data_IF_756896590802
#
_entry.id   IF_756896590802
#
_cell.length_a   1.000
_cell.length_b   1.000
_cell.length_c   1.000
_cell.angle_alpha   90.00
_cell.angle_beta   90.00
_cell.angle_gamma   90.00
#
_symmetry.space_group_name_H-M   'P 1'
#
loop_
_entity.id
_entity.type
_entity.pdbx_description
1 polymer ?
#
# COMPACT_ATOMS: atom_id res chain seq x y z
N UNK A 1 31.58 -43.74 -4.44
CA UNK A 1 31.00 -42.88 -3.54
C UNK A 1 31.08 -41.62 -4.33
N UNK A 2 29.46 -41.07 -4.69
CA UNK A 2 29.06 -39.75 -5.45
C UNK A 2 28.80 -38.77 -4.45
N UNK A 3 29.56 -37.71 -3.87
CA UNK A 3 29.23 -36.40 -3.68
C UNK A 3 28.57 -36.14 -4.80
N UNK A 4 26.93 -35.44 -4.63
CA UNK A 4 26.28 -34.47 -5.07
C UNK A 4 25.95 -33.75 -4.83
N UNK A 5 26.61 -32.46 -5.01
CA UNK A 5 27.07 -31.32 -4.37
C UNK A 5 25.53 -30.67 -5.20
N UNK A 6 24.05 -30.46 -3.92
CA UNK A 6 22.91 -30.04 -4.27
C UNK A 6 23.30 -28.36 -4.48
N UNK A 7 23.19 -27.84 -5.42
CA UNK A 7 23.51 -26.46 -5.44
C UNK A 7 21.79 -25.59 -5.05
N UNK A 8 21.74 -25.07 -3.64
CA UNK A 8 20.72 -24.53 -3.79
C UNK A 8 20.66 -23.17 -4.13
N UNK A 9 20.60 -22.85 -5.43
CA UNK A 9 19.45 -21.33 -5.87
C UNK A 9 18.48 -21.24 -5.79
N UNK A 10 18.70 -20.96 -4.39
CA UNK A 10 17.49 -19.85 -3.67
C UNK A 10 17.59 -18.43 -3.97
N UNK A 11 17.08 -17.99 -4.91
CA UNK A 11 17.33 -16.70 -5.14
C UNK A 11 16.85 -15.93 -4.05
N UNK A 12 17.28 -15.28 -3.48
CA UNK A 12 16.72 -14.09 -2.15
C UNK A 12 15.80 -13.29 -2.95
N UNK A 13 14.36 -13.91 -2.81
CA UNK A 13 13.73 -13.00 -3.57
C UNK A 13 13.95 -11.25 -1.99
N UNK A 14 13.50 -9.99 -2.40
CA UNK A 14 13.26 -9.21 -1.04
C UNK A 14 12.17 -9.32 -0.81
N UNK A 15 11.86 -9.37 0.46
CA UNK A 15 11.57 -9.70 1.41
C UNK A 15 10.48 -8.31 1.95
N UNK A 16 9.14 -8.29 1.30
CA UNK A 16 8.33 -7.35 1.87
C UNK A 16 8.14 -7.14 3.24
N UNK A 17 9.11 -5.83 3.39
CA UNK A 17 9.06 -5.56 5.22
C UNK A 17 7.45 -5.19 5.50
N UNK A 18 6.82 -4.74 4.62
CA UNK A 18 5.37 -4.08 5.05
C UNK A 18 4.45 -5.57 5.74
N UNK A 19 4.10 -5.45 6.68
CA UNK A 19 2.78 -6.32 6.92
C UNK A 19 1.64 -5.78 6.26
N UNK A 20 1.02 -6.63 5.73
CA UNK A 20 0.04 -6.35 4.98
C UNK A 20 0.14 -5.19 4.12
N UNK A 21 1.25 -5.42 3.08
CA UNK A 21 1.68 -4.35 1.98
C UNK A 21 0.58 -4.51 0.94
N UNK A 22 -0.23 -5.20 0.44
CA UNK A 22 -0.72 -5.38 -0.29
C UNK A 22 -2.17 -6.19 0.01
N UNK A 23 -2.75 -5.51 1.18
CA UNK A 23 -3.97 -5.34 1.65
C UNK A 23 -5.07 -6.78 1.49
N UNK A 24 -4.38 -7.73 1.13
CA UNK A 24 -5.29 -9.75 1.27
C UNK A 24 -5.14 -9.48 2.57
N UNK A 25 -4.84 -9.23 3.71
CA UNK A 25 -5.24 -9.65 5.19
C UNK A 25 -6.60 -9.31 5.48
N UNK A 26 -7.47 -8.20 4.92
CA UNK A 26 -8.47 -7.49 5.22
C UNK A 26 -9.71 -7.89 3.71
N UNK A 27 -10.78 -8.05 4.11
CA UNK A 27 -11.79 -8.92 3.05
C UNK A 27 -11.83 -7.35 2.00
N UNK A 28 -12.38 -8.06 0.62
CA UNK A 28 -13.16 -6.92 0.01
C UNK A 28 -14.37 -6.23 0.37
N UNK A 29 -14.36 -4.51 0.73
CA UNK A 29 -15.30 -3.74 1.01
C UNK A 29 -15.23 -3.05 2.66
N UNK A 30 -13.94 -3.79 3.32
CA UNK A 30 -13.04 -3.14 4.45
C UNK A 30 -13.02 -1.95 4.60
N UNK A 31 -14.00 -0.66 5.37
CA UNK A 31 -13.37 0.36 5.07
C UNK A 31 -12.12 0.62 6.37
N UNK A 32 -11.10 1.32 6.08
CA UNK A 32 -10.14 2.07 7.18
C UNK A 32 -10.60 3.32 7.99
N UNK A 33 -11.29 3.37 8.89
CA UNK A 33 -11.85 4.42 9.54
C UNK A 33 -11.18 5.57 9.43
N UNK A 34 -11.33 6.98 9.26
CA UNK A 34 -11.10 8.38 9.47
C UNK A 34 -11.10 8.88 10.76
N UNK A 35 -10.41 7.95 11.89
CA UNK A 35 -10.52 8.50 13.37
C UNK A 35 -8.90 8.93 13.66
N UNK A 36 -7.75 9.06 12.65
CA UNK A 36 -6.54 9.09 13.33
C UNK A 36 -5.82 8.00 13.62
N UNK A 37 -6.44 6.60 13.82
CA UNK A 37 -5.92 5.46 14.84
C UNK A 37 -5.64 4.76 13.31
N UNK A 38 -4.72 3.78 14.14
CA UNK A 38 -4.00 2.63 13.14
C UNK A 38 -5.54 1.42 13.27
N UNK A 39 -5.90 1.20 12.29
CA UNK A 39 -6.35 -0.87 12.18
C UNK A 39 -5.94 -1.59 12.58
N UNK A 40 -6.46 -2.30 13.86
CA UNK A 40 -5.34 -3.21 14.24
C UNK A 40 -5.38 -4.21 13.45
N UNK A 41 -6.38 -4.46 12.15
CA UNK A 41 -6.36 -5.78 11.67
C UNK A 41 -5.03 -5.63 10.62
N UNK A 42 -5.36 -4.27 10.70
CA UNK A 42 -4.28 -4.32 8.53
C UNK A 42 -3.16 -3.73 8.76
N UNK A 43 -2.87 -3.28 10.67
CA UNK A 43 -1.20 -2.57 10.42
C UNK A 43 -1.45 -1.17 9.52
N UNK A 44 -2.27 -0.77 8.81
CA UNK A 44 -2.49 0.64 7.80
C UNK A 44 -3.69 1.54 9.11
N UNK A 45 -3.37 3.40 8.72
CA UNK A 45 -3.81 4.02 9.11
C UNK A 45 -4.43 5.04 7.81
N UNK A 46 -5.61 5.15 7.78
CA UNK A 46 -5.86 6.40 7.19
C UNK A 46 -6.28 7.20 7.47
N UNK A 47 -5.51 8.51 7.55
CA UNK A 47 -5.93 10.22 8.00
C UNK A 47 -6.72 10.88 7.02
N UNK A 48 -6.83 12.02 7.38
CA UNK A 48 -7.37 13.77 6.94
C UNK A 48 -6.97 14.37 8.00
N UNK A 49 -5.99 15.50 7.44
CA UNK A 49 -5.32 17.02 8.23
C UNK A 49 -5.93 18.17 7.52
N UNK A 50 -6.03 18.94 8.35
CA UNK A 50 -6.15 20.74 7.87
C UNK A 50 -7.60 20.86 7.02
N UNK A 51 -8.35 20.24 7.38
CA UNK A 51 -9.77 20.23 6.36
C UNK A 51 -9.74 19.11 5.59
N UNK A 52 -9.01 18.22 5.52
CA UNK A 52 -9.14 17.26 4.14
C UNK A 52 -10.17 16.47 4.16
N UNK A 53 -11.44 15.46 3.54
CA UNK A 53 -12.05 14.56 3.79
C UNK A 53 -11.88 13.38 2.67
N UNK A 54 -11.70 12.62 2.67
CA UNK A 54 -12.09 11.15 2.23
C UNK A 54 -12.38 9.68 2.90
N UNK A 55 -12.31 8.80 2.16
CA UNK A 55 -12.55 7.50 2.74
C UNK A 55 -11.26 6.48 1.87
N UNK A 56 -11.20 5.24 2.38
CA UNK A 56 -10.13 4.46 2.19
C UNK A 56 -10.83 3.04 2.50
N UNK A 57 -10.88 2.19 1.50
CA UNK A 57 -11.69 0.69 1.11
C UNK A 57 -10.89 -0.13 0.85
N UNK A 58 -10.64 -1.26 0.98
CA UNK A 58 -10.33 -2.37 0.46
C UNK A 58 -11.09 -3.09 -0.91
N UNK A 59 -10.87 -2.71 -2.33
CA UNK A 59 -11.57 -2.96 -3.10
C UNK A 59 -10.72 -4.37 -4.21
N UNK A 60 -11.84 -4.99 -4.65
CA UNK A 60 -11.35 -5.76 -5.43
C UNK A 60 -11.08 -4.92 -6.86
N UNK A 61 -11.33 -3.69 -7.38
CA UNK A 61 -11.43 -2.81 -8.51
C UNK A 61 -10.15 -2.49 -8.14
N UNK A 62 -9.55 -1.78 -7.37
CA UNK A 62 -8.25 -1.49 -7.06
C UNK A 62 -7.04 -2.39 -6.82
N UNK A 63 -7.00 -3.66 -7.45
CA UNK A 63 -6.09 -4.68 -7.29
C UNK A 63 -4.85 -4.91 -8.41
N UNK A 64 -4.09 -4.31 -8.40
CA UNK A 64 -3.22 -4.65 -9.28
C UNK A 64 -1.74 -6.11 -9.44
N UNK A 65 -2.13 -6.69 -8.32
CA UNK A 65 -1.65 -8.34 -8.40
C UNK A 65 -2.99 -8.53 -7.01
N UNK A 66 -2.78 -9.99 -6.72
CA UNK A 66 -3.71 -10.35 -5.81
C UNK A 66 -5.13 -10.52 -6.10
N UNK A 67 -6.30 -10.45 -5.34
CA UNK A 67 -7.62 -10.21 -5.15
C UNK A 67 -8.26 -8.94 -5.02
N UNK A 68 -7.20 -8.19 -4.02
CA UNK A 68 -8.13 -6.80 -3.64
C UNK A 68 -6.47 -5.64 -3.24
N UNK A 69 -6.97 -4.40 -3.58
CA UNK A 69 -6.33 -3.35 -3.52
C UNK A 69 -6.51 -2.47 -2.46
N UNK A 70 -5.91 -1.00 -2.00
CA UNK A 70 -6.45 -0.08 -1.46
C UNK A 70 -7.32 0.71 -2.46
N UNK A 71 -8.72 0.97 -2.77
CA UNK A 71 -9.39 2.42 -3.17
C UNK A 71 -9.53 3.59 -2.06
N UNK A 72 -8.35 4.98 -2.54
CA UNK A 72 -8.49 5.72 -1.66
C UNK A 72 -9.42 6.98 -2.42
N UNK A 73 -10.55 8.00 -2.19
CA UNK A 73 -11.20 8.83 -2.42
C UNK A 73 -11.00 9.89 -1.61
N UNK A 74 -10.88 10.96 -2.54
CA UNK A 74 -11.27 11.79 -1.94
C UNK A 74 -12.28 12.74 -1.64
N UNK A 75 -13.16 13.28 -1.18
CA UNK A 75 -14.43 13.78 -0.90
C UNK A 75 -13.97 15.50 -0.82
N UNK A 76 -13.23 16.00 -0.22
CA UNK A 76 -13.12 17.29 -0.36
C UNK A 76 -12.01 17.73 -0.71
N UNK A 77 -11.92 19.04 -1.77
CA UNK A 77 -10.87 19.22 -1.92
C UNK A 77 -9.80 20.66 -1.11
N UNK A 78 -10.70 20.97 0.12
CA UNK A 78 -9.51 21.55 1.39
C UNK A 78 -8.09 21.44 0.76
N UNK A 79 -7.18 22.67 1.46
CA UNK A 79 -5.85 22.87 1.61
C UNK A 79 -4.99 21.45 2.38
N UNK A 80 -6.00 21.13 2.53
CA UNK A 80 -5.53 19.27 3.35
C UNK A 80 -4.76 18.35 2.82
N UNK A 81 -4.85 17.19 3.20
CA UNK A 81 -3.90 16.13 2.57
C UNK A 81 -4.83 15.24 3.60
N UNK A 82 -5.33 13.89 2.36
CA UNK A 82 -5.53 12.70 3.07
C UNK A 82 -4.87 11.65 2.67
N UNK A 83 -4.40 10.62 3.36
CA UNK A 83 -3.31 9.52 3.30
C UNK A 83 -3.18 8.23 3.68
N UNK A 84 -3.06 7.28 3.40
CA UNK A 84 -2.59 6.26 3.89
C UNK A 84 -1.01 6.11 4.48
N UNK A 85 -1.10 5.57 5.71
CA UNK A 85 0.67 5.52 6.95
C UNK A 85 0.62 4.32 7.30
N UNK A 86 1.87 4.41 8.16
CA UNK A 86 2.57 3.00 9.11
C UNK A 86 2.41 3.93 10.47
N UNK A 87 2.69 5.74 10.37
CA UNK A 87 3.02 6.49 11.12
C UNK A 87 2.42 6.93 12.67
N UNK A 88 2.03 5.89 13.38
CA UNK A 88 1.70 5.59 14.88
C UNK A 88 2.46 4.32 15.43
N UNK A 89 2.52 4.56 16.69
CA UNK A 89 2.48 3.46 17.92
C UNK A 89 2.37 2.00 17.37
N UNK A 90 0.93 1.84 16.45
CA UNK A 90 0.42 0.55 16.47
C UNK A 90 0.70 -0.14 15.24
N UNK A 91 1.11 1.13 14.43
CA UNK A 91 0.95 0.44 13.14
C UNK A 91 2.69 0.47 12.66
N UNK A 92 3.56 0.90 13.25
CA UNK A 92 5.06 1.42 12.64
C UNK A 92 5.68 -0.03 12.46
N UNK A 93 6.21 -0.40 11.41
CA UNK A 93 7.13 -1.52 11.26
C UNK A 93 8.16 -1.41 11.70
N UNK A 94 8.49 -2.88 12.59
CA UNK A 94 10.09 -2.63 13.44
C UNK A 94 10.77 -2.68 12.68
N UNK A 95 11.85 -2.38 11.71
CA UNK A 95 13.22 -2.79 11.32
C UNK A 95 14.42 -2.69 11.82
N UNK A 96 14.59 -3.40 12.42
CA UNK A 96 16.10 -3.98 13.24
C UNK A 96 17.19 -2.82 12.37
N UNK A 97 18.34 -2.12 13.26
CA UNK A 97 18.88 -1.31 12.82
C UNK A 97 20.21 -2.18 11.95
N UNK A 98 20.52 -1.71 10.74
CA UNK A 98 21.43 -2.44 10.07
C UNK A 98 21.59 -1.83 8.40
N UNK A 99 22.91 -1.41 8.74
CA UNK A 99 23.30 -1.29 6.97
C UNK A 99 22.55 -2.18 5.56
N UNK A 100 21.39 -1.66 5.15
CA UNK A 100 20.73 -1.72 4.13
C UNK A 100 20.34 -1.22 2.98
N UNK A 101 20.08 -1.60 1.70
CA UNK A 101 19.43 -0.83 0.33
C UNK A 101 17.83 -1.32 0.83
N UNK A 102 17.28 -0.27 0.64
CA UNK A 102 15.74 -1.00 0.73
C UNK A 102 15.34 -0.23 -0.59
N UNK A 103 14.20 -0.92 -1.43
CA UNK A 103 13.31 -0.63 -2.52
C UNK A 103 12.04 -0.64 -2.05
N UNK A 104 11.60 0.63 -2.34
CA UNK A 104 9.94 0.94 -2.13
C UNK A 104 9.17 1.14 -3.64
N UNK A 105 8.20 0.15 -3.74
CA UNK A 105 7.38 -0.11 -4.81
C UNK A 105 5.84 -0.04 -4.27
N UNK A 106 5.41 0.75 -5.36
CA UNK A 106 4.04 1.08 -5.17
C UNK A 106 3.24 0.80 -6.41
N UNK A 107 2.27 0.21 -6.61
CA UNK A 107 1.71 -0.03 -8.13
C UNK A 107 0.36 1.26 -7.60
N UNK A 108 0.15 1.74 -8.81
CA UNK A 108 -0.96 2.71 -8.49
C UNK A 108 -1.91 2.77 -9.51
N UNK A 109 -3.45 2.73 -9.85
CA UNK A 109 -4.35 3.27 -10.47
C UNK A 109 -5.02 4.16 -10.30
N UNK A 110 -5.40 5.09 -11.37
CA UNK A 110 -6.63 5.93 -11.50
C UNK A 110 -7.94 5.19 -11.27
N UNK A 111 -8.90 5.54 -10.98
CA UNK A 111 -10.03 4.84 -11.08
C UNK A 111 -11.34 5.72 -9.80
N UNK A 112 -12.01 6.57 -10.56
CA UNK A 112 -12.67 7.00 -9.43
C UNK A 112 -14.21 8.00 -10.30
N UNK A 113 -15.44 7.24 -9.16
CA UNK A 113 -16.78 8.36 -10.34
C UNK A 113 -16.54 10.00 -10.37
N UNK A 114 -15.61 10.52 -9.92
CA UNK A 114 -15.60 12.11 -10.40
C UNK A 114 -13.97 12.54 -10.79
N UNK A 115 -14.01 11.77 -12.54
CA UNK A 115 -12.58 12.46 -13.01
C UNK A 115 -11.04 12.08 -12.66
N UNK A 116 -10.66 11.50 -13.64
CA UNK A 116 -9.15 11.50 -14.15
C UNK A 116 -8.21 12.83 -13.50
N UNK A 117 -7.36 12.09 -12.71
CA UNK A 117 -6.05 13.27 -12.50
C UNK A 117 -5.46 13.57 -13.89
N UNK A 118 -5.41 14.83 -13.95
CA UNK A 118 -4.73 14.59 -15.36
C UNK A 118 -3.39 14.63 -15.58
N UNK A 119 -2.32 13.88 -14.17
CA UNK A 119 -1.54 13.43 -14.45
C UNK A 119 -1.46 11.65 -15.06
N UNK A 120 -2.50 11.25 -14.67
CA UNK A 120 -2.83 9.70 -15.53
C UNK A 120 -3.56 9.68 -16.56
N UNK A 121 -3.90 10.71 -17.10
CA UNK A 121 -4.94 11.07 -18.28
C UNK A 121 -4.93 10.28 -20.14
N UNK A 122 -3.45 9.46 -19.58
CA UNK A 122 -3.01 8.47 -21.16
C UNK A 122 -2.65 6.99 -20.51
N UNK A 123 -3.39 6.14 -20.57
CA UNK A 123 -3.18 4.62 -20.79
C UNK A 123 -2.13 3.77 -20.22
N UNK A 124 -2.27 3.00 -19.21
CA UNK A 124 -1.49 2.35 -18.22
C UNK A 124 -0.72 2.26 -16.94
N UNK A 125 -1.71 0.77 -16.59
CA UNK A 125 -0.85 0.97 -15.42
C UNK A 125 0.83 1.48 -15.00
N UNK A 126 0.80 2.35 -14.30
CA UNK A 126 2.66 3.01 -14.01
C UNK A 126 2.92 1.74 -13.24
N UNK A 127 3.78 0.75 -14.22
CA UNK A 127 4.73 -0.24 -14.16
C UNK A 127 6.22 0.49 -13.36
N UNK A 128 5.99 0.56 -11.75
CA UNK A 128 7.52 0.27 -11.37
C UNK A 128 8.33 1.44 -11.62
N UNK A 129 8.83 2.14 -10.46
CA UNK A 129 9.14 3.17 -10.00
C UNK A 129 10.51 2.17 -9.37
N UNK A 130 11.56 2.01 -10.28
CA UNK A 130 13.01 1.79 -9.41
C UNK A 130 13.53 2.98 -9.65
N UNK A 131 13.61 2.89 -7.89
CA UNK A 131 14.79 4.10 -7.12
C UNK A 131 16.14 2.76 -7.39
#
# INVERSE_FOLDING_TARGET
>A
MGLSLTLLCGGVFAQNLLTNGSFELDPNGTPYPNNGGADSRSGWRFFAVAGADGSATVSSAAATDGSVGIELVRFSTGLGDSALDKDTVAAREIIPKSMRTYKFLVDVKDGGFLVVSPIFGHWGAVRRWLL
#
